data_IF_961507229661
#
_entry.id   IF_961507229661
#
_cell.length_a   1.000
_cell.length_b   1.000
_cell.length_c   1.000
_cell.angle_alpha   90.00
_cell.angle_beta   90.00
_cell.angle_gamma   90.00
#
_symmetry.space_group_name_H-M   'P 1'
#
loop_
_entity.id
_entity.type
_entity.pdbx_description
1 polymer ?
#
# COMPACT_ATOMS: atom_id res chain seq x y z
N UNK A 1 11.09 -9.54 -7.69
CA UNK A 1 11.36 -9.70 -6.65
C UNK A 1 10.24 -10.09 -5.70
N UNK A 2 9.97 -9.99 -4.92
CA UNK A 2 9.24 -11.10 -3.84
C UNK A 2 8.69 -10.20 -2.28
N UNK A 3 7.28 -10.06 -2.79
CA UNK A 3 6.34 -9.10 -2.03
C UNK A 3 6.55 -9.97 -0.15
N UNK A 4 7.03 -9.35 0.69
CA UNK A 4 7.53 -9.93 2.19
C UNK A 4 6.67 -9.71 3.30
N UNK A 5 6.02 -8.51 3.08
CA UNK A 5 4.98 -8.17 4.22
C UNK A 5 3.54 -7.03 3.19
N UNK A 6 2.41 -7.81 3.51
CA UNK A 6 1.04 -7.14 3.39
C UNK A 6 0.13 -7.26 4.82
N UNK A 7 -0.27 -5.74 4.57
CA UNK A 7 -1.19 -5.65 6.14
C UNK A 7 -2.09 -4.79 5.74
N UNK A 8 -3.57 -5.01 5.92
CA UNK A 8 -4.93 -4.93 5.75
C UNK A 8 -5.71 -4.78 7.31
N UNK A 9 -6.14 -3.09 7.85
CA UNK A 9 -7.50 -3.18 8.33
C UNK A 9 -7.01 -3.14 9.86
N UNK A 10 -7.90 -2.83 10.70
CA UNK A 10 -7.58 -2.33 12.36
C UNK A 10 -7.41 -3.37 13.21
N UNK A 11 -6.02 -3.58 13.46
CA UNK A 11 -5.12 -4.83 14.12
C UNK A 11 -5.01 -6.07 14.19
N UNK A 12 -5.24 -6.35 12.57
CA UNK A 12 -4.91 -7.64 12.28
C UNK A 12 -4.32 -7.74 11.35
N UNK A 13 -3.10 -8.63 11.06
CA UNK A 13 -2.23 -9.34 10.20
C UNK A 13 -3.13 -9.93 9.23
N UNK A 14 -3.69 -10.11 7.64
CA UNK A 14 -3.59 -10.40 7.00
C UNK A 14 -2.74 -10.73 5.72
N UNK A 15 -1.91 -11.60 6.41
CA UNK A 15 -0.66 -12.24 5.28
C UNK A 15 -1.56 -13.18 4.63
N UNK A 16 -2.68 -13.38 4.77
CA UNK A 16 -3.15 -14.83 3.60
C UNK A 16 -4.53 -14.22 3.10
N UNK A 17 -5.63 -14.06 2.06
CA UNK A 17 -6.36 -14.29 1.49
C UNK A 17 -5.31 -12.97 1.06
N UNK A 18 -7.14 -11.84 1.12
CA UNK A 18 -7.04 -10.63 0.08
C UNK A 18 -7.30 -9.81 0.94
N UNK A 19 -5.77 -8.53 0.91
CA UNK A 19 -5.93 -7.26 1.93
C UNK A 19 -7.35 -6.60 1.52
N UNK A 20 -7.80 -5.62 2.88
CA UNK A 20 -8.80 -4.98 2.11
C UNK A 20 -8.12 -3.09 2.10
N UNK A 21 -9.53 -2.61 1.87
CA UNK A 21 -9.38 -0.92 1.49
C UNK A 21 -10.78 -1.04 1.42
N UNK A 22 -10.96 0.07 2.68
CA UNK A 22 -12.10 -0.01 2.92
C UNK A 22 -12.60 1.41 3.68
N UNK A 23 -13.66 2.33 3.26
CA UNK A 23 -13.96 3.24 4.35
C UNK A 23 -15.60 2.70 4.70
N UNK A 24 -16.07 3.53 5.49
CA UNK A 24 -17.47 4.04 6.06
C UNK A 24 -17.92 4.96 6.88
N UNK A 25 -16.69 6.23 7.11
CA UNK A 25 -16.35 7.13 7.94
C UNK A 25 -17.70 7.76 7.70
N UNK A 26 -18.97 8.05 7.07
CA UNK A 26 -20.02 8.82 6.83
C UNK A 26 -21.15 8.12 7.13
N UNK A 27 -21.09 6.84 7.81
CA UNK A 27 -22.08 5.72 8.38
C UNK A 27 -22.14 5.74 10.12
N UNK A 28 -23.51 5.29 10.27
CA UNK A 28 -23.52 5.09 11.83
C UNK A 28 -22.36 4.94 12.79
N UNK A 29 -21.89 3.60 12.19
CA UNK A 29 -20.91 2.82 12.93
C UNK A 29 -19.60 3.11 11.75
N UNK A 30 -18.76 4.18 12.09
CA UNK A 30 -17.57 5.20 11.22
C UNK A 30 -16.68 4.28 11.89
N UNK A 31 -16.04 3.16 10.53
CA UNK A 31 -14.51 2.70 10.06
C UNK A 31 -14.12 2.99 9.21
N UNK A 32 -12.82 2.62 8.94
CA UNK A 32 -12.36 2.49 7.83
C UNK A 32 -10.67 1.38 7.95
N UNK A 33 -9.98 0.78 6.97
CA UNK A 33 -9.00 0.20 6.79
C UNK A 33 -8.38 0.45 5.83
N UNK A 34 -7.06 0.61 6.49
CA UNK A 34 -5.90 1.16 5.38
C UNK A 34 -5.13 -0.19 4.92
N UNK A 35 -4.59 -0.37 3.70
CA UNK A 35 -3.32 -1.41 3.26
C UNK A 35 -1.84 -1.05 3.24
N UNK A 36 -1.23 -1.37 4.11
CA UNK A 36 0.11 -1.55 4.35
C UNK A 36 0.53 -2.46 3.07
N UNK A 37 1.65 -2.06 2.28
CA UNK A 37 2.18 -3.10 0.66
C UNK A 37 3.70 -2.60 0.59
N UNK A 38 4.29 -3.78 0.93
CA UNK A 38 6.02 -3.20 1.27
C UNK A 38 7.01 -4.52 0.36
N UNK A 39 7.56 -3.88 -0.81
CA UNK A 39 8.43 -5.01 -1.13
C UNK A 39 9.82 -5.33 -1.03
N UNK A 40 10.17 -6.28 -0.12
CA UNK A 40 11.41 -6.52 0.09
C UNK A 40 12.49 -6.99 -0.90
N UNK A 41 13.95 -6.39 -0.27
CA UNK A 41 14.68 -6.93 -1.17
C UNK A 41 14.99 -6.68 -2.84
N UNK A 42 14.40 -5.51 -2.83
CA UNK A 42 14.52 -4.97 -4.53
C UNK A 42 15.88 -4.63 -4.67
N UNK A 43 16.06 -4.48 -6.44
CA UNK A 43 17.35 -4.57 -6.56
C UNK A 43 17.51 -4.12 -8.39
N UNK A 44 18.47 -3.24 -8.98
CA UNK A 44 18.77 -2.62 -10.07
C UNK A 44 20.15 -3.43 -10.30
N UNK A 45 20.81 -3.08 -11.54
CA UNK A 45 22.00 -3.38 -11.87
C UNK A 45 22.83 -2.35 -11.21
N UNK A 46 24.11 -2.75 -10.60
CA UNK A 46 24.77 -1.57 -10.15
C UNK A 46 25.47 -0.32 -11.20
N UNK A 47 25.66 1.20 -10.64
CA UNK A 47 25.57 2.17 -11.26
C UNK A 47 24.29 2.28 -12.41
N UNK A 48 23.11 1.83 -12.45
CA UNK A 48 21.88 2.55 -12.95
C UNK A 48 20.86 3.12 -12.42
N UNK A 49 20.38 4.01 -12.78
CA UNK A 49 19.33 4.90 -11.90
C UNK A 49 17.76 4.65 -12.40
N UNK A 50 16.62 4.97 -11.78
CA UNK A 50 15.41 4.21 -11.61
C UNK A 50 14.99 5.42 -13.12
N UNK A 51 14.19 4.90 -14.10
CA UNK A 51 13.50 5.32 -14.87
C UNK A 51 12.17 5.73 -15.07
N UNK A 52 11.69 4.38 -14.53
CA UNK A 52 10.38 4.53 -14.01
C UNK A 52 10.38 3.07 -13.44
N UNK A 53 9.07 3.69 -12.92
CA UNK A 53 8.19 2.71 -11.45
C UNK A 53 7.02 2.49 -11.71
N UNK A 54 6.58 1.13 -11.50
CA UNK A 54 5.36 0.39 -11.96
C UNK A 54 4.68 -0.44 -10.72
N UNK A 55 3.53 0.06 -10.35
CA UNK A 55 3.30 -0.96 -9.20
C UNK A 55 1.45 -1.68 -10.00
N UNK A 56 1.51 -2.93 -10.08
CA UNK A 56 0.69 -3.58 -10.72
C UNK A 56 -0.04 -4.10 -9.63
N UNK A 57 -1.77 -4.18 -9.21
CA UNK A 57 -2.15 -4.66 -8.26
C UNK A 57 -3.25 -5.76 -9.39
N UNK A 58 -3.51 -6.85 -8.21
CA UNK A 58 -4.91 -6.97 -8.89
C UNK A 58 -5.55 -6.96 -7.92
N UNK A 59 -7.26 -6.40 -8.41
CA UNK A 59 -7.86 -6.31 -7.21
C UNK A 59 -9.69 -6.71 -7.72
N UNK A 60 -10.47 -6.20 -6.22
CA UNK A 60 -11.66 -6.93 -6.56
C UNK A 60 -12.63 -5.80 -6.04
N UNK A 61 -13.45 -5.43 -6.82
CA UNK A 61 -14.41 -4.58 -6.58
C UNK A 61 -15.70 -3.99 -7.16
N UNK A 62 -17.02 -4.06 -6.67
CA UNK A 62 -18.27 -3.89 -7.83
C UNK A 62 -18.34 -2.37 -7.50
N UNK A 63 -17.72 -1.46 -7.17
CA UNK A 63 -17.88 0.07 -6.92
C UNK A 63 -16.83 1.06 -7.83
N UNK A 64 -17.76 2.39 -8.29
CA UNK A 64 -17.08 2.67 -9.35
C UNK A 64 -17.16 4.17 -8.78
N UNK A 65 -16.61 5.17 -9.45
CA UNK A 65 -16.42 6.75 -8.73
C UNK A 65 -16.22 7.11 -7.45
N UNK A 66 -15.48 5.96 -7.11
CA UNK A 66 -14.66 6.42 -5.98
C UNK A 66 -13.26 6.73 -5.98
N UNK A 67 -12.12 7.14 -5.85
CA UNK A 67 -10.61 7.29 -5.98
C UNK A 67 -9.85 6.58 -4.59
N UNK A 68 -9.30 5.74 -4.53
CA UNK A 68 -8.49 5.54 -4.25
C UNK A 68 -7.12 6.43 -4.21
N UNK A 69 -6.18 6.34 -2.80
CA UNK A 69 -4.76 6.67 -3.18
C UNK A 69 -4.02 6.15 -2.17
N UNK A 70 -2.81 6.52 -2.69
CA UNK A 70 -1.56 5.71 -2.01
C UNK A 70 -0.40 6.77 -1.83
N UNK A 71 0.14 6.26 -0.46
CA UNK A 71 1.32 7.57 0.13
C UNK A 71 2.61 6.53 0.39
N UNK A 72 3.68 7.39 0.15
CA UNK A 72 4.73 6.81 0.29
C UNK A 72 4.95 6.92 1.90
N UNK A 73 5.54 5.49 2.86
CA UNK A 73 5.19 5.34 3.64
C UNK A 73 7.09 6.14 4.22
N UNK A 74 7.34 6.90 5.00
CA UNK A 74 8.89 6.76 5.48
C UNK A 74 9.32 6.53 6.94
N UNK A 75 7.89 6.52 7.81
CA UNK A 75 8.79 5.80 9.44
C UNK A 75 8.37 4.51 9.09
N UNK A 76 9.63 3.65 9.79
CA UNK A 76 9.65 2.47 10.23
C UNK A 76 8.21 1.58 10.46
N UNK A 77 8.22 0.10 10.43
CA UNK A 77 7.22 -0.33 11.22
C UNK A 77 7.26 -1.90 10.82
N UNK A 78 6.27 -2.60 11.65
CA UNK A 78 7.09 -4.23 11.85
C UNK A 78 5.38 -4.76 11.65
N UNK A 79 5.65 -5.12 10.17
CA UNK A 79 4.44 -5.87 9.79
C UNK A 79 3.94 -7.49 10.75
N UNK A 80 5.17 -7.94 11.27
CA UNK A 80 4.72 -9.17 12.18
C UNK A 80 4.83 -9.32 13.79
N UNK A 81 4.49 -7.37 13.82
CA UNK A 81 3.63 -7.28 15.36
C UNK A 81 2.38 -7.39 15.32
N UNK A 82 2.22 -8.14 16.42
CA UNK A 82 1.10 -8.95 16.78
C UNK A 82 -0.07 -7.32 17.13
N UNK A 83 0.09 -6.49 17.30
CA UNK A 83 -0.60 -5.43 17.40
C UNK A 83 -0.45 -4.01 16.85
N UNK A 84 -0.02 -4.41 15.59
CA UNK A 84 0.58 -3.05 14.55
C UNK A 84 -1.19 -2.92 14.05
N UNK A 85 -1.61 -1.92 13.52
CA UNK A 85 -2.71 -1.35 13.91
C UNK A 85 -2.89 0.26 13.38
N UNK A 86 -4.46 0.69 14.17
CA UNK A 86 -4.92 2.15 14.17
C UNK A 86 -3.38 3.05 14.90
N UNK A 87 -3.26 2.34 15.81
CA UNK A 87 -2.38 3.21 16.67
C UNK A 87 -0.81 3.24 17.21
N UNK A 88 -0.32 1.65 17.58
CA UNK A 88 0.74 1.21 17.06
C UNK A 88 1.45 0.57 15.36
N UNK A 89 2.50 1.59 15.35
CA UNK A 89 3.50 0.60 14.52
C UNK A 89 4.51 -0.42 14.62
N UNK A 90 4.64 -0.42 15.45
CA UNK A 90 5.69 -1.81 16.22
C UNK A 90 5.47 -1.86 17.59
N UNK A 91 6.13 -2.63 18.05
CA UNK A 91 6.17 -2.96 20.05
C UNK A 91 7.12 -1.72 20.19
N UNK A 92 5.97 -0.91 21.58
CA UNK A 92 6.70 0.43 21.89
C UNK A 92 6.49 1.76 21.34
N UNK A 93 6.13 1.81 20.39
CA UNK A 93 5.99 2.79 18.94
C UNK A 93 4.77 2.85 17.98
N UNK A 94 4.12 4.35 18.39
CA UNK A 94 2.95 4.92 17.82
C UNK A 94 3.22 5.45 16.45
N UNK A 95 1.85 5.47 15.89
CA UNK A 95 1.95 6.56 14.72
C UNK A 95 1.93 7.94 14.96
N UNK A 96 2.63 8.72 14.21
CA UNK A 96 2.86 10.43 14.44
C UNK A 96 1.34 10.76 14.63
N UNK A 97 0.46 10.33 13.61
CA UNK A 97 -0.78 10.50 13.69
C UNK A 97 -1.69 8.78 13.26
N UNK A 98 -2.90 8.68 14.09
CA UNK A 98 -3.17 7.48 14.34
C UNK A 98 -3.62 7.06 12.35
N UNK A 99 -3.73 5.74 12.39
CA UNK A 99 -3.74 5.72 10.88
C UNK A 99 -2.90 5.65 10.17
N UNK A 100 -1.34 5.89 10.91
CA UNK A 100 -0.55 6.57 9.76
C UNK A 100 -0.48 7.93 9.14
N UNK A 101 -1.27 8.63 9.71
CA UNK A 101 -1.68 9.61 8.53
C UNK A 101 -0.68 11.26 8.87
N UNK A 102 0.33 10.60 9.27
CA UNK A 102 0.97 11.95 9.86
C UNK A 102 2.24 12.92 8.67
N UNK A 103 1.87 13.67 8.13
CA UNK A 103 2.45 14.14 6.87
C UNK A 103 3.52 14.53 7.32
N UNK A 104 4.87 14.30 6.44
CA UNK A 104 6.03 14.36 6.66
C UNK A 104 6.66 13.81 8.25
N UNK A 105 6.18 12.57 8.93
CA UNK A 105 6.34 11.82 10.05
C UNK A 105 5.85 10.49 9.88
N UNK A 106 4.65 10.32 9.14
CA UNK A 106 4.37 8.78 8.90
C UNK A 106 4.93 8.46 7.58
N UNK A 107 4.51 9.76 6.60
CA UNK A 107 4.69 9.41 4.86
C UNK A 107 5.51 10.65 4.53
N UNK A 108 5.68 10.27 3.74
CA UNK A 108 6.38 11.54 2.45
C UNK A 108 5.68 12.13 2.29
N UNK A 109 5.82 13.49 2.94
CA UNK A 109 5.08 14.79 2.38
C UNK A 109 5.18 15.52 0.98
N UNK A 110 4.07 15.87 0.44
CA UNK A 110 3.83 16.10 -1.18
C UNK A 110 4.15 14.96 -1.86
N UNK A 111 4.59 13.66 -1.46
CA UNK A 111 4.21 12.28 -2.31
C UNK A 111 3.40 11.05 -2.19
N UNK A 112 2.08 10.99 -3.10
CA UNK A 112 0.80 10.40 -3.11
C UNK A 112 0.97 9.36 -4.91
N UNK A 113 -0.16 9.48 -4.82
CA UNK A 113 -0.84 8.77 -6.07
C UNK A 113 -2.38 8.49 -6.05
N UNK A 114 -2.85 8.86 -7.17
CA UNK A 114 -4.42 8.25 -6.95
C UNK A 114 -4.84 7.15 -8.18
N UNK A 115 -6.17 6.93 -7.64
CA UNK A 115 -6.89 5.56 -8.48
C UNK A 115 -8.15 6.29 -9.06
N UNK A 116 -8.80 6.35 -10.12
CA UNK A 116 -9.67 6.84 -10.22
C UNK A 116 -10.18 5.97 -11.36
N UNK A 117 -10.02 4.96 -12.07
CA UNK A 117 -10.26 4.08 -12.70
C UNK A 117 -11.22 2.95 -12.49
N UNK A 118 -11.81 3.19 -11.66
CA UNK A 118 -12.73 1.65 -11.28
C UNK A 118 -13.64 1.71 -11.85
N UNK A 119 -13.94 0.09 -12.29
CA UNK A 119 -14.77 -0.13 -12.58
C UNK A 119 -15.99 -1.38 -12.34
N UNK A 120 -17.08 -1.14 -11.72
CA UNK A 120 -17.82 -2.23 -11.42
C UNK A 120 -18.32 -3.49 -12.02
N UNK A 121 -17.48 -3.87 -11.57
CA UNK A 121 -17.29 -5.10 -12.76
C UNK A 121 -16.06 -6.24 -11.93
N UNK A 122 -15.97 -6.25 -10.28
CA UNK A 122 -15.16 -7.42 -9.77
C UNK A 122 -13.86 -6.88 -10.18
N UNK A 123 -13.38 -8.02 -10.53
CA UNK A 123 -11.82 -8.48 -10.86
C UNK A 123 -11.26 -7.51 -11.90
N UNK A 124 -10.23 -6.97 -11.55
CA UNK A 124 -9.33 -5.49 -12.69
C UNK A 124 -7.69 -5.94 -12.04
N UNK A 125 -6.81 -5.45 -13.09
CA UNK A 125 -5.89 -5.37 -12.86
C UNK A 125 -5.45 -3.60 -13.23
N UNK A 126 -4.56 -2.96 -11.97
CA UNK A 126 -4.83 -1.34 -12.06
C UNK A 126 -3.04 -1.52 -11.75
N UNK A 127 -2.77 -0.54 -12.63
CA UNK A 127 -1.40 -0.18 -13.30
C UNK A 127 -1.25 0.98 -12.35
N UNK A 128 -0.05 1.29 -11.45
CA UNK A 128 0.00 2.34 -10.87
C UNK A 128 1.21 2.99 -11.08
N UNK A 129 1.83 4.17 -11.87
CA UNK A 129 2.81 4.74 -11.89
C UNK A 129 3.29 5.14 -10.39
N UNK A 130 4.78 4.70 -10.10
CA UNK A 130 5.17 5.68 -8.96
C UNK A 130 6.45 6.66 -9.25
N UNK A 131 6.80 7.37 -8.10
CA UNK A 131 7.51 8.57 -8.08
C UNK A 131 8.76 7.71 -8.50
N UNK A 132 10.07 7.70 -9.43
CA UNK A 132 10.95 7.29 -9.38
C UNK A 132 11.87 7.81 -8.63
N UNK A 133 12.00 8.83 -7.79
CA UNK A 133 12.79 9.65 -6.75
C UNK A 133 12.46 8.51 -5.46
N UNK A 134 11.62 8.57 -5.45
CA UNK A 134 11.06 7.47 -3.90
C UNK A 134 11.35 6.45 -4.35
N UNK A 135 10.97 5.43 -4.97
CA UNK A 135 12.31 4.06 -5.82
C UNK A 135 13.16 4.11 -5.72
N UNK A 136 14.19 5.00 -5.84
CA UNK A 136 15.76 4.83 -6.05
C UNK A 136 15.96 5.31 -4.95
N UNK A 137 15.26 6.06 -3.97
CA UNK A 137 15.91 6.17 -2.66
C UNK A 137 15.55 4.75 -2.18
N UNK A 138 14.39 3.97 -2.00
CA UNK A 138 14.56 1.98 -1.52
C UNK A 138 15.78 2.13 -1.94
N UNK A 139 16.14 1.54 -3.23
CA UNK A 139 17.18 1.27 -4.11
C UNK A 139 18.54 1.36 -2.99
N UNK A 140 18.91 3.14 -2.70
CA UNK A 140 19.59 3.37 -2.63
C UNK A 140 20.42 3.55 -0.97
N UNK A 141 18.77 3.31 -0.16
CA UNK A 141 19.35 3.13 1.43
C UNK A 141 17.75 2.15 1.39
N UNK A 142 17.96 0.89 1.49
CA UNK A 142 16.85 -0.10 1.62
C UNK A 142 15.88 -0.53 3.26
N UNK A 143 17.15 0.38 4.10
CA UNK A 143 16.45 1.13 5.11
C UNK A 143 15.26 1.65 5.20
N UNK A 144 14.90 2.87 4.28
CA UNK A 144 13.95 3.88 3.94
C UNK A 144 13.07 3.15 3.22
N UNK A 145 12.87 1.57 2.77
CA UNK A 145 11.80 1.23 1.85
C UNK A 145 10.64 0.86 3.07
N UNK A 146 9.68 1.68 3.21
CA UNK A 146 8.52 0.98 4.01
C UNK A 146 7.34 0.96 3.03
N UNK A 147 7.58 0.82 2.06
CA UNK A 147 6.58 0.44 0.97
C UNK A 147 5.27 1.75 0.91
N UNK A 148 4.46 1.53 0.21
CA UNK A 148 3.46 2.13 0.22
C UNK A 148 1.99 2.13 1.32
N UNK A 149 0.54 2.85 1.49
CA UNK A 149 -0.21 2.89 2.20
C UNK A 149 -1.31 2.84 1.41
N UNK A 150 -1.94 2.41 1.18
CA UNK A 150 -3.34 2.27 0.27
C UNK A 150 -4.83 2.42 1.02
N UNK A 151 -5.33 3.59 0.98
CA UNK A 151 -6.41 4.02 1.63
C UNK A 151 -7.12 4.79 0.60
N UNK A 152 -8.63 5.03 0.92
CA UNK A 152 -9.94 5.77 0.47
C UNK A 152 -10.13 6.88 1.08
N UNK A 153 -10.14 8.28 1.23
CA UNK A 153 -10.12 9.44 1.54
C UNK A 153 -11.45 10.05 1.10
N UNK A 154 -12.49 9.14 0.76
CA UNK A 154 -13.61 9.81 0.59
C UNK A 154 -15.03 9.00 1.00
N UNK A 155 -15.65 9.32 1.56
CA UNK A 155 -16.67 8.74 2.80
C UNK A 155 -17.81 8.35 2.23
N UNK A 156 -17.26 7.23 1.24
CA UNK A 156 -18.29 6.40 0.27
C UNK A 156 -18.08 4.94 0.77
N UNK A 157 -18.97 4.02 1.19
CA UNK A 157 -19.53 2.91 1.25
C UNK A 157 -18.70 1.80 0.65
N UNK A 158 -17.47 1.53 0.40
CA UNK A 158 -17.00 1.24 -0.78
C UNK A 158 -15.94 0.17 -0.05
N UNK A 159 -15.48 -1.13 -0.67
CA UNK A 159 -15.06 -2.12 -0.40
C UNK A 159 -14.13 -2.35 -1.96
N UNK A 160 -12.63 -2.70 -1.56
CA UNK A 160 -11.60 -3.13 -2.47
C UNK A 160 -11.07 -4.29 -1.71
N UNK A 161 -11.14 -5.09 -2.59
CA UNK A 161 -10.06 -6.14 -2.05
C UNK A 161 -9.14 -6.37 -2.70
N UNK A 162 -7.50 -6.56 -2.17
CA UNK A 162 -6.20 -6.63 -3.22
C UNK A 162 -5.79 -8.18 -2.79
N UNK A 163 -5.39 -8.73 -4.27
CA UNK A 163 -4.76 -9.89 -4.11
C UNK A 163 -3.84 -10.37 -3.76
N UNK A 164 -3.40 -10.86 -2.70
CA UNK A 164 -1.88 -10.77 -1.70
C UNK A 164 -0.64 -11.57 -2.68
N UNK A 165 0.48 -11.43 -1.64
CA UNK A 165 1.79 -12.22 -2.38
C UNK A 165 1.12 -13.81 -2.55
N UNK A 166 0.57 -14.05 -1.40
CA UNK A 166 0.29 -15.52 -1.17
C UNK A 166 -0.78 -16.15 -1.79
N UNK A 167 -1.71 -15.52 -2.86
CA UNK A 167 -2.35 -15.68 -3.34
C UNK A 167 -1.99 -16.90 -4.56
N UNK A 168 -2.52 -18.29 -4.58
CA UNK A 168 -2.03 -19.56 -5.36
C UNK A 168 -1.39 -19.28 -6.47
N UNK A 169 -2.49 -18.38 -7.17
CA UNK A 169 -1.94 -18.26 -8.24
C UNK A 169 -1.19 -16.49 -8.78
N UNK A 170 0.02 -16.87 -9.25
CA UNK A 170 1.32 -16.40 -9.57
C UNK A 170 0.47 -14.89 -10.11
N UNK A 171 -0.09 -15.03 -11.24
CA UNK A 171 -0.38 -13.50 -11.66
C UNK A 171 -0.82 -12.63 -11.25
N UNK A 172 -2.10 -13.20 -10.03
CA UNK A 172 -2.60 -12.32 -9.27
C UNK A 172 -2.03 -11.24 -8.13
N UNK A 173 -0.68 -11.59 -7.92
CA UNK A 173 -0.04 -11.93 -7.22
C UNK A 173 0.41 -10.17 -7.33
N UNK A 174 0.76 -9.06 -6.26
CA UNK A 174 1.53 -7.48 -6.13
C UNK A 174 2.86 -7.44 -7.22
N UNK A 175 2.70 -6.78 -7.99
CA UNK A 175 4.04 -6.30 -8.98
C UNK A 175 4.90 -5.23 -9.01
N UNK A 176 5.87 -5.28 -8.42
CA UNK A 176 6.66 -3.76 -8.53
C UNK A 176 7.82 -4.42 -9.92
N UNK A 177 7.43 -3.42 -11.06
CA UNK A 177 8.46 -3.67 -12.02
C UNK A 177 9.24 -1.73 -12.10
N UNK A 178 10.73 -2.10 -12.64
CA UNK A 178 11.40 -1.03 -12.62
C UNK A 178 11.84 -1.00 -13.71
N UNK A 179 11.84 -0.01 -14.32
CA UNK A 179 12.64 0.62 -15.69
C UNK A 179 13.77 1.29 -15.10
N UNK A 180 15.01 0.82 -15.23
CA UNK A 180 16.77 1.41 -15.31
C UNK A 180 17.61 1.83 -16.85
N UNK A 181 18.45 2.84 -16.71
CA UNK A 181 19.24 3.44 -17.48
C UNK A 181 20.33 3.42 -16.44
#
# INVERSE_FOLDING_TARGET
MSLTSQYSGNGGNILSGTLKVFDQTSQTTPYEINTLLRFDSISIPAGKTVASAKLTLKMNTWASGFTMEGRYMQTDYDPTYSLIGWQNRKSGALWATAGAKGNGTDYVSGKSFAITSFTASGDQVIDITLDPSVVQGWLTTPSTNQGVLLYIDNPTNVAVDIYSAEDATTANRPKLSITYQ
#
